data_IF_066956510892
#
_entry.id   IF_066956510892
#
_cell.length_a   1.000
_cell.length_b   1.000
_cell.length_c   1.000
_cell.angle_alpha   90.00
_cell.angle_beta   90.00
_cell.angle_gamma   90.00
#
_symmetry.space_group_name_H-M   'P 1'
#
loop_
_entity.id
_entity.type
_entity.pdbx_description
1 polymer ?
#
# COMPACT_ATOMS: atom_id res chain seq x y z
N UNK A 1 -47.37 18.93 -32.49
CA UNK A 1 -47.27 19.77 -31.43
C UNK A 1 -46.73 18.65 -30.15
N UNK A 2 -47.10 17.64 -29.49
CA UNK A 2 -46.77 16.24 -28.96
C UNK A 2 -45.61 16.33 -29.23
N UNK A 3 -45.24 15.54 -30.48
CA UNK A 3 -43.99 15.40 -31.14
C UNK A 3 -42.42 16.18 -30.68
N UNK A 4 -42.67 17.49 -30.97
CA UNK A 4 -42.00 18.23 -30.18
C UNK A 4 -41.36 18.66 -28.76
N UNK A 5 -42.47 18.75 -28.32
CA UNK A 5 -42.34 18.26 -26.90
C UNK A 5 -41.43 17.54 -26.22
N UNK A 6 -41.61 15.76 -26.98
CA UNK A 6 -40.75 14.39 -26.52
C UNK A 6 -39.11 14.24 -26.82
N UNK A 7 -39.09 15.48 -28.07
CA UNK A 7 -37.90 15.43 -28.48
C UNK A 7 -37.07 16.55 -27.49
N UNK A 8 -37.72 17.30 -27.26
CA UNK A 8 -37.15 18.39 -26.16
C UNK A 8 -36.78 17.55 -24.86
N UNK A 9 -37.84 17.32 -24.48
CA UNK A 9 -37.63 16.15 -23.43
C UNK A 9 -36.45 15.41 -23.21
N UNK A 10 -36.32 14.92 -24.44
CA UNK A 10 -35.17 13.68 -24.69
C UNK A 10 -33.58 14.43 -24.58
N UNK A 11 -33.99 15.62 -25.34
CA UNK A 11 -32.26 16.21 -25.29
C UNK A 11 -31.99 16.93 -23.91
N UNK A 12 -33.02 17.43 -22.88
CA UNK A 12 -32.74 17.61 -21.90
C UNK A 12 -32.18 16.35 -20.54
N UNK A 13 -32.72 15.48 -20.64
CA UNK A 13 -32.26 14.14 -19.96
C UNK A 13 -30.89 13.76 -20.75
N UNK A 14 -30.70 14.12 -21.85
CA UNK A 14 -29.40 13.49 -22.47
C UNK A 14 -28.22 14.67 -22.31
N UNK A 15 -28.76 15.88 -22.03
CA UNK A 15 -27.41 16.77 -21.69
C UNK A 15 -27.83 16.58 -19.72
N UNK A 16 -28.60 16.38 -18.96
CA UNK A 16 -28.82 16.43 -17.62
C UNK A 16 -27.51 14.99 -17.64
N UNK A 17 -27.54 13.69 -17.98
CA UNK A 17 -26.74 12.74 -18.10
C UNK A 17 -25.26 13.01 -18.40
N UNK A 18 -25.21 13.85 -19.39
CA UNK A 18 -23.71 14.09 -19.58
C UNK A 18 -23.38 15.57 -18.75
N UNK A 19 -24.14 16.04 -17.83
CA UNK A 19 -22.93 16.83 -17.17
C UNK A 19 -22.94 16.40 -15.57
N UNK A 20 -23.91 15.31 -15.35
CA UNK A 20 -23.21 14.04 -14.60
C UNK A 20 -21.77 13.35 -14.14
N UNK A 21 -21.66 12.95 -15.89
CA UNK A 21 -20.79 12.75 -16.46
C UNK A 21 -19.47 13.20 -16.80
N UNK A 22 -19.74 14.54 -16.84
CA UNK A 22 -18.42 15.57 -16.75
C UNK A 22 -17.81 15.97 -15.79
N UNK A 23 -18.62 15.88 -14.80
CA UNK A 23 -18.36 16.45 -13.31
C UNK A 23 -17.71 15.22 -12.57
N UNK A 24 -17.83 14.32 -12.75
CA UNK A 24 -17.23 13.11 -11.61
C UNK A 24 -15.74 12.55 -12.73
N UNK A 25 -14.60 13.34 -12.57
CA UNK A 25 -13.48 12.65 -12.62
C UNK A 25 -13.33 12.06 -11.03
N UNK A 26 -14.07 11.14 -10.79
CA UNK A 26 -13.65 9.56 -10.41
C UNK A 26 -12.00 9.88 -10.56
N UNK A 27 -11.44 10.06 -9.71
CA UNK A 27 -9.88 10.08 -9.67
C UNK A 27 -9.99 8.50 -9.10
N UNK A 28 -9.81 7.83 -9.42
CA UNK A 28 -9.89 5.93 -9.16
C UNK A 28 -9.17 6.32 -7.59
N UNK A 29 -10.06 6.74 -6.57
CA UNK A 29 -9.26 6.19 -4.99
C UNK A 29 -8.39 4.90 -5.26
N UNK A 30 -6.69 5.39 -5.31
CA UNK A 30 -6.03 4.24 -5.15
C UNK A 30 -6.36 3.49 -3.87
N UNK A 31 -7.06 2.81 -3.03
CA UNK A 31 -7.30 2.37 -2.15
C UNK A 31 -6.10 1.78 -1.40
N UNK A 32 -6.03 2.32 -0.30
CA UNK A 32 -4.73 1.43 0.53
C UNK A 32 -5.28 1.29 2.22
N UNK A 33 -4.97 0.43 2.52
CA UNK A 33 -5.24 -0.43 3.74
C UNK A 33 -4.97 0.52 4.83
N UNK A 34 -3.70 1.27 4.62
CA UNK A 34 -3.60 1.53 5.97
C UNK A 34 -3.81 2.39 6.85
N UNK A 35 -5.16 3.52 6.44
CA UNK A 35 -5.78 4.13 7.44
C UNK A 35 -6.49 2.90 7.99
N UNK A 36 -7.25 1.56 8.07
CA UNK A 36 -7.94 0.78 8.17
C UNK A 36 -6.95 0.17 9.21
N UNK A 37 -5.91 -0.36 8.64
CA UNK A 37 -5.28 -0.97 9.61
C UNK A 37 -4.40 -0.27 11.19
N UNK A 38 -4.28 1.49 10.85
CA UNK A 38 -4.24 2.33 11.65
C UNK A 38 -5.20 2.41 12.56
N UNK A 39 -6.72 2.93 12.33
CA UNK A 39 -7.57 2.70 13.13
C UNK A 39 -7.55 1.38 13.77
N UNK A 40 -7.61 0.39 13.40
CA UNK A 40 -8.10 -1.23 14.30
C UNK A 40 -7.01 -1.15 15.28
N UNK A 41 -5.69 -1.33 15.31
CA UNK A 41 -4.62 -0.63 15.96
C UNK A 41 -4.80 0.61 16.99
N UNK A 42 -5.43 1.49 16.63
CA UNK A 42 -5.16 2.87 17.66
C UNK A 42 -6.61 2.70 18.28
N UNK A 43 -8.10 2.05 18.47
CA UNK A 43 -9.18 1.23 19.15
C UNK A 43 -8.68 0.26 19.96
N UNK A 44 -7.64 -0.25 19.44
CA UNK A 44 -7.00 -1.41 20.48
C UNK A 44 -5.88 -0.92 21.14
N UNK A 45 -5.78 0.23 21.53
CA UNK A 45 -4.81 1.29 22.08
C UNK A 45 -3.14 0.44 22.02
N UNK A 46 -2.83 0.20 20.69
CA UNK A 46 -1.60 -0.56 20.41
C UNK A 46 -1.05 0.80 19.53
N UNK A 47 0.61 0.43 19.74
CA UNK A 47 1.11 2.12 19.73
C UNK A 47 1.95 1.44 18.42
N UNK A 48 1.53 2.46 17.67
CA UNK A 48 1.68 2.16 16.14
C UNK A 48 3.38 2.67 16.20
N UNK A 49 4.26 1.81 15.97
CA UNK A 49 5.80 2.88 15.90
C UNK A 49 6.57 2.65 14.73
N UNK A 50 6.33 1.79 13.70
CA UNK A 50 5.98 1.81 12.54
C UNK A 50 5.13 1.46 11.03
N UNK A 51 4.69 2.33 10.07
CA UNK A 51 3.71 1.94 8.79
C UNK A 51 4.76 1.80 7.63
N UNK A 52 4.59 1.06 6.65
CA UNK A 52 5.15 0.83 5.31
C UNK A 52 4.09 0.32 4.42
N UNK A 53 4.06 1.44 3.00
CA UNK A 53 3.35 1.01 1.86
C UNK A 53 5.24 0.52 1.22
N UNK A 54 4.43 -0.63 -0.15
CA UNK A 54 5.51 -1.19 -0.59
C UNK A 54 4.52 -1.15 -1.95
N UNK A 55 5.13 -0.79 -3.23
CA UNK A 55 4.48 -1.03 -4.44
C UNK A 55 4.81 -1.69 -5.38
N UNK A 56 4.65 -2.17 -6.13
CA UNK A 56 5.70 -2.36 -7.37
C UNK A 56 5.00 -2.84 -8.54
N UNK A 57 5.44 -2.29 -9.89
CA UNK A 57 5.26 -2.45 -11.15
C UNK A 57 6.18 -3.34 -12.16
N UNK A 58 5.44 -4.65 -12.58
CA UNK A 58 6.34 -5.23 -13.82
C UNK A 58 6.03 -3.93 -15.03
N UNK A 59 7.00 -3.81 -15.72
CA UNK A 59 7.25 -2.76 -16.68
C UNK A 59 6.90 -3.65 -17.89
N UNK A 60 6.05 -3.98 -18.21
CA UNK A 60 6.38 -4.99 -19.63
C UNK A 60 5.83 -4.41 -20.96
N UNK A 61 5.61 -3.06 -20.77
CA UNK A 61 5.92 -1.69 -22.26
C UNK A 61 7.03 -1.67 -22.38
N UNK A 62 8.12 -1.44 -21.07
CA UNK A 62 9.55 -0.98 -21.15
C UNK A 62 10.45 -2.35 -21.89
N UNK A 63 11.04 -1.95 -23.27
CA UNK A 63 11.57 -2.84 -23.89
C UNK A 63 13.10 -2.96 -24.46
N UNK A 64 13.64 -1.90 -23.85
CA UNK A 64 14.73 -0.84 -24.45
C UNK A 64 15.40 -0.23 -22.96
N UNK A 65 16.55 -0.29 -23.41
CA UNK A 65 17.55 0.85 -22.58
C UNK A 65 17.07 2.11 -22.39
N UNK A 66 16.72 2.76 -23.65
CA UNK A 66 15.82 4.08 -23.85
C UNK A 66 15.16 3.89 -23.38
N UNK A 67 13.86 2.93 -23.61
CA UNK A 67 12.33 3.32 -22.56
C UNK A 67 12.73 3.39 -21.08
N UNK A 68 13.67 2.56 -20.94
CA UNK A 68 14.21 3.20 -18.83
C UNK A 68 14.73 4.12 -19.20
N UNK A 69 15.58 4.84 -19.68
CA UNK A 69 16.29 6.13 -19.17
C UNK A 69 15.26 7.71 -19.49
N UNK A 70 14.20 6.96 -20.69
CA UNK A 70 13.00 7.75 -20.60
C UNK A 70 12.15 8.24 -19.60
N UNK A 71 11.61 6.85 -18.82
CA UNK A 71 11.16 7.02 -17.52
C UNK A 71 11.65 7.64 -16.39
N UNK A 72 12.90 7.33 -16.25
CA UNK A 72 13.83 7.73 -15.40
C UNK A 72 14.00 9.42 -15.38
N UNK A 73 13.79 9.93 -17.06
CA UNK A 73 14.07 11.41 -16.88
C UNK A 73 12.30 12.10 -16.43
N UNK A 74 11.46 11.13 -17.17
CA UNK A 74 10.00 11.36 -16.76
C UNK A 74 10.13 11.62 -15.63
N UNK A 75 10.28 10.19 -14.24
CA UNK A 75 10.19 10.87 -12.97
C UNK A 75 10.81 11.67 -12.06
N UNK A 76 12.23 12.06 -12.88
CA UNK A 76 13.30 12.96 -12.33
C UNK A 76 12.37 14.78 -12.90
N UNK A 77 11.49 14.46 -13.95
CA UNK A 77 11.16 16.16 -13.61
C UNK A 77 9.70 15.91 -12.73
N UNK A 78 8.87 14.89 -12.44
CA UNK A 78 7.96 14.69 -11.55
C UNK A 78 8.54 15.17 -9.92
N UNK A 79 10.05 14.60 -9.71
CA UNK A 79 10.51 14.55 -8.53
C UNK A 79 12.05 15.17 -8.41
N UNK A 80 11.84 16.69 -8.87
CA UNK A 80 13.36 17.68 -9.13
C UNK A 80 14.11 17.48 -7.92
N UNK A 81 13.20 17.44 -6.46
CA UNK A 81 14.05 18.01 -4.82
C UNK A 81 14.11 16.39 -4.58
N UNK A 82 14.49 15.45 -5.02
CA UNK A 82 14.73 14.08 -4.68
C UNK A 82 16.17 13.91 -4.87
N UNK A 83 17.00 13.07 -3.85
CA UNK A 83 17.98 12.63 -4.20
C UNK A 83 17.91 11.63 -5.44
N UNK A 84 18.27 11.62 -6.11
CA UNK A 84 18.45 10.52 -7.65
C UNK A 84 20.15 10.05 -7.54
N UNK A 85 20.31 8.71 -7.16
CA UNK A 85 21.64 8.29 -7.56
C UNK A 85 20.98 7.41 -9.00
N UNK A 86 22.06 6.96 -10.20
CA UNK A 86 22.26 6.12 -10.96
C UNK A 86 23.68 5.03 -11.03
N UNK A 87 23.31 3.92 -10.83
CA UNK A 87 23.97 2.87 -11.41
C UNK A 87 23.78 2.35 -12.32
N UNK A 88 25.13 2.48 -13.83
CA UNK A 88 24.66 1.54 -14.99
C UNK A 88 25.64 0.71 -15.50
N UNK A 89 25.30 -0.29 -15.58
CA UNK A 89 26.14 -1.46 -15.90
C UNK A 89 25.72 -2.08 -17.14
N UNK A 90 26.81 -3.07 -17.91
CA UNK A 90 26.52 -3.33 -19.17
C UNK A 90 25.23 -3.99 -19.22
N UNK A 91 24.96 -5.05 -18.14
CA UNK A 91 23.89 -6.08 -18.25
C UNK A 91 22.94 -5.51 -16.97
N UNK A 92 22.73 -4.30 -16.07
CA UNK A 92 21.79 -4.01 -15.39
C UNK A 92 21.69 -2.81 -14.92
N UNK A 93 20.61 -2.07 -14.83
CA UNK A 93 20.48 -0.25 -14.03
C UNK A 93 19.48 -0.45 -13.37
N UNK A 94 20.38 0.54 -12.11
CA UNK A 94 19.60 0.48 -11.20
C UNK A 94 19.50 2.07 -10.83
N UNK A 95 18.17 2.88 -10.82
CA UNK A 95 17.98 4.11 -10.57
C UNK A 95 16.97 4.46 -9.41
N UNK A 96 17.71 4.63 -8.58
CA UNK A 96 16.92 4.99 -6.88
C UNK A 96 16.97 6.68 -6.89
N UNK A 97 15.97 6.96 -6.27
CA UNK A 97 15.27 8.93 -6.06
C UNK A 97 15.11 8.58 -4.13
N UNK A 98 15.79 9.14 -3.55
CA UNK A 98 15.12 9.38 -1.87
C UNK A 98 14.42 10.65 -1.84
N UNK A 99 13.43 10.88 -0.93
CA UNK A 99 12.83 12.27 -0.54
C UNK A 99 13.33 12.84 0.15
N UNK A 100 13.84 14.06 0.36
CA UNK A 100 14.52 15.16 1.18
C UNK A 100 13.54 15.46 2.57
N UNK A 101 12.28 14.55 2.89
CA UNK A 101 11.68 15.44 3.93
C UNK A 101 11.55 14.44 5.17
N UNK A 102 11.13 15.30 6.59
CA UNK A 102 11.36 15.26 7.14
C UNK A 102 9.94 14.17 7.85
N UNK A 103 9.82 12.99 8.25
CA UNK A 103 8.87 12.46 8.97
C UNK A 103 8.49 11.19 8.19
N UNK A 104 8.77 11.23 7.35
CA UNK A 104 8.91 9.74 6.37
C UNK A 104 9.56 9.72 5.39
N UNK A 105 10.23 8.42 4.91
CA UNK A 105 11.04 8.47 4.26
C UNK A 105 10.21 7.64 2.70
N UNK A 106 10.45 8.64 1.76
CA UNK A 106 9.98 8.01 0.37
C UNK A 106 10.97 7.25 -0.61
N UNK A 107 11.03 6.34 -1.21
CA UNK A 107 11.61 5.63 -2.27
C UNK A 107 11.25 5.44 -3.51
N UNK A 108 11.58 6.02 -4.59
CA UNK A 108 11.48 5.36 -6.00
C UNK A 108 12.58 4.42 -6.04
N UNK A 109 12.26 3.51 -6.63
CA UNK A 109 13.57 2.50 -7.34
C UNK A 109 13.27 1.82 -8.80
N UNK A 110 13.63 2.14 -10.07
CA UNK A 110 13.54 1.22 -11.45
C UNK A 110 15.13 0.25 -11.44
N UNK A 111 14.84 -0.57 -11.34
CA UNK A 111 15.59 -1.78 -11.65
C UNK A 111 15.32 -2.47 -12.77
N UNK A 112 16.45 -2.87 -14.05
CA UNK A 112 16.38 -3.70 -14.77
C UNK A 112 16.93 -4.89 -14.61
N UNK A 113 16.48 -6.33 -14.73
CA UNK A 113 17.31 -7.58 -14.64
C UNK A 113 17.12 -8.22 -15.87
N UNK A 114 18.30 -8.88 -16.54
CA UNK A 114 18.38 -9.62 -17.72
C UNK A 114 19.64 -10.01 -18.65
N UNK A 115 20.11 -11.01 -19.02
CA UNK A 115 20.68 -11.76 -19.95
C UNK A 115 20.33 -11.92 -21.42
N UNK A 116 20.87 -11.15 -22.05
CA UNK A 116 20.99 -11.37 -23.86
C UNK A 116 19.35 -11.41 -24.38
N UNK A 117 18.45 -11.59 -24.22
CA UNK A 117 17.33 -11.75 -24.98
C UNK A 117 16.06 -11.45 -24.79
N UNK A 118 15.48 -11.01 -23.15
CA UNK A 118 14.69 -10.34 -22.72
C UNK A 118 14.66 -9.41 -21.52
N UNK A 119 14.80 -7.85 -21.42
CA UNK A 119 15.08 -6.80 -20.57
C UNK A 119 13.84 -7.12 -19.36
N UNK A 120 13.64 -7.52 -18.88
CA UNK A 120 13.08 -7.60 -17.34
C UNK A 120 13.26 -5.98 -16.54
N UNK A 121 12.27 -5.44 -16.55
CA UNK A 121 12.68 -4.28 -15.76
C UNK A 121 11.41 -3.88 -14.45
N UNK A 122 11.54 -3.25 -13.63
CA UNK A 122 10.86 -3.03 -12.19
C UNK A 122 10.70 -2.07 -12.23
N UNK A 123 9.49 -1.19 -11.68
CA UNK A 123 9.32 -0.19 -10.56
C UNK A 123 9.06 -0.10 -9.44
N UNK A 124 9.63 -0.36 -8.35
CA UNK A 124 8.92 0.02 -7.03
C UNK A 124 8.93 1.61 -6.72
N UNK A 125 7.62 1.50 -5.44
CA UNK A 125 7.90 2.14 -4.50
C UNK A 125 7.87 2.20 -3.39
N UNK A 126 8.32 2.92 -2.43
CA UNK A 126 8.30 2.52 -0.71
C UNK A 126 8.39 3.48 -0.20
N UNK A 127 7.29 3.87 1.05
CA UNK A 127 7.26 5.07 1.65
C UNK A 127 7.40 4.25 3.11
N UNK A 128 7.88 4.42 4.22
CA UNK A 128 8.23 4.15 5.46
C UNK A 128 8.02 5.28 6.57
N UNK A 129 7.50 5.48 7.82
CA UNK A 129 7.35 6.33 8.92
C UNK A 129 7.49 5.54 10.27
N UNK A 130 8.01 6.06 11.11
CA UNK A 130 7.94 5.60 12.25
C UNK A 130 7.11 6.02 13.69
N UNK A 131 6.06 6.35 13.57
CA UNK A 131 5.02 6.72 14.32
C UNK A 131 4.33 7.44 13.33
N UNK A 132 2.52 6.63 14.05
CA UNK A 132 1.40 7.24 13.28
C UNK A 132 1.00 8.86 14.18
N UNK A 133 1.40 10.03 13.54
CA UNK A 133 0.90 11.13 14.12
C UNK A 133 0.32 11.70 12.91
N UNK A 134 -0.52 13.61 13.32
CA UNK A 134 -0.89 14.21 12.10
C UNK A 134 -0.25 14.27 11.09
N UNK A 135 0.93 14.19 10.97
CA UNK A 135 1.41 14.34 9.45
C UNK A 135 1.60 13.08 8.78
N UNK A 136 1.61 11.96 9.23
CA UNK A 136 1.21 10.57 8.85
C UNK A 136 0.20 10.68 8.20
N UNK A 137 -0.61 10.76 8.99
CA UNK A 137 -2.13 10.57 8.91
C UNK A 137 -2.69 11.93 7.77
N UNK A 138 -1.85 12.96 7.62
CA UNK A 138 -2.09 13.98 6.33
C UNK A 138 -1.85 13.56 5.34
N UNK A 139 -0.29 13.09 5.36
CA UNK A 139 0.40 12.28 3.96
C UNK A 139 -0.25 11.20 3.59
N UNK A 140 -0.79 10.37 4.37
CA UNK A 140 -1.11 9.18 3.72
C UNK A 140 -2.90 9.03 3.28
N UNK A 141 -3.54 10.48 3.69
CA UNK A 141 -5.41 10.84 3.20
C UNK A 141 -5.19 11.55 2.51
N UNK A 142 -4.26 12.24 2.21
CA UNK A 142 -4.04 13.45 1.12
C UNK A 142 -3.02 13.63 -0.01
N UNK A 143 -2.20 12.77 0.30
CA UNK A 143 -1.19 12.92 -1.06
C UNK A 143 -0.41 11.30 -1.67
N UNK A 144 -0.30 10.39 -0.70
CA UNK A 144 0.26 9.11 -1.19
C UNK A 144 -0.82 8.53 -2.46
N UNK A 145 -2.18 8.81 -2.56
CA UNK A 145 -2.43 8.53 -3.82
C UNK A 145 -2.71 9.15 -4.56
N UNK A 146 -1.96 10.34 -4.82
CA UNK A 146 -1.93 11.15 -5.61
C UNK A 146 -0.20 10.83 -6.44
N UNK A 147 0.59 10.26 -5.25
CA UNK A 147 2.22 10.18 -5.69
C UNK A 147 2.17 8.41 -6.27
N UNK A 148 1.07 7.74 -5.54
CA UNK A 148 0.96 6.36 -6.59
C UNK A 148 0.73 6.80 -7.96
N UNK A 149 -0.20 7.64 -8.24
CA UNK A 149 -1.15 7.70 -9.30
C UNK A 149 0.52 8.32 -10.28
N UNK A 150 0.87 9.22 -9.57
CA UNK A 150 2.41 10.32 -10.37
C UNK A 150 2.97 8.90 -10.94
N UNK A 151 3.79 8.01 -10.02
CA UNK A 151 4.78 7.00 -10.28
C UNK A 151 4.03 5.78 -11.34
N UNK A 152 2.95 5.59 -10.94
CA UNK A 152 2.70 3.88 -11.86
C UNK A 152 1.16 4.28 -12.72
N UNK A 153 1.37 3.65 -14.13
CA UNK A 153 0.66 3.95 -15.14
C UNK A 153 -0.37 2.77 -15.02
N UNK A 154 -0.35 1.38 -14.33
CA UNK A 154 -1.06 0.40 -14.47
C UNK A 154 -0.52 -1.03 -14.20
N UNK A 155 -1.67 -1.69 -13.48
CA UNK A 155 -1.45 -3.18 -12.71
C UNK A 155 0.32 -2.95 -11.42
N UNK A 156 -0.57 -2.19 -10.83
CA UNK A 156 0.71 -2.20 -9.58
C UNK A 156 -0.07 -2.96 -8.26
N UNK A 157 0.96 -4.32 -7.67
CA UNK A 157 1.03 -4.76 -6.64
C UNK A 157 0.73 -3.74 -5.43
N UNK A 158 0.28 -3.59 -4.29
CA UNK A 158 0.44 -2.64 -3.34
C UNK A 158 0.78 -3.85 -1.66
N UNK A 159 1.62 -3.58 -1.09
CA UNK A 159 1.83 -4.22 0.02
C UNK A 159 1.73 -2.65 1.21
N UNK A 160 1.12 -2.84 2.12
CA UNK A 160 0.77 -2.13 3.44
C UNK A 160 1.13 -3.11 4.77
N UNK A 161 1.88 -2.41 5.46
CA UNK A 161 2.14 -3.30 6.75
C UNK A 161 2.17 -1.66 7.94
N UNK A 162 2.03 -2.03 9.13
CA UNK A 162 1.69 -1.49 10.22
C UNK A 162 1.93 -2.61 11.62
N UNK A 163 3.63 -2.03 12.08
CA UNK A 163 3.82 -2.73 13.49
C UNK A 163 3.57 -1.78 14.67
N UNK A 164 3.19 -2.47 15.49
CA UNK A 164 2.58 -1.82 16.95
C UNK A 164 3.13 -2.49 18.19
N UNK A 165 3.09 -2.03 19.13
CA UNK A 165 3.35 -2.71 20.59
C UNK A 165 2.24 -2.32 21.79
N UNK A 166 2.12 -3.46 22.13
CA UNK A 166 1.13 -3.12 23.87
C UNK A 166 2.45 -3.65 25.04
N UNK A 167 1.80 -3.47 25.47
CA UNK A 167 2.04 -3.70 27.28
C UNK A 167 1.43 -4.76 27.50
N UNK A 168 2.15 -6.00 27.78
CA UNK A 168 1.75 -7.41 28.66
C UNK A 168 1.31 -7.10 30.14
N UNK A 169 0.48 -6.21 30.77
CA UNK A 169 0.18 -6.21 32.11
C UNK A 169 -1.00 -6.94 32.34
N UNK A 170 -0.55 -8.01 32.03
CA UNK A 170 -1.27 -9.25 32.38
C UNK A 170 -2.77 -9.49 32.73
N UNK A 171 -3.44 -9.99 31.59
CA UNK A 171 -4.92 -10.69 31.84
C UNK A 171 -4.87 -11.27 30.66
N UNK A 172 -4.66 -11.72 29.37
CA UNK A 172 -4.68 -12.72 28.49
C UNK A 172 -3.69 -12.76 27.26
N UNK A 173 -4.06 -14.57 26.70
CA UNK A 173 -2.76 -15.25 25.80
C UNK A 173 -3.31 -14.30 24.45
N UNK A 174 -1.92 -15.11 23.93
CA UNK A 174 -2.21 -14.68 22.26
C UNK A 174 -2.79 -14.81 21.75
N UNK A 175 -3.67 -16.23 21.57
CA UNK A 175 -4.61 -16.36 20.64
C UNK A 175 -6.01 -14.95 21.15
N UNK A 176 -6.42 -14.64 22.41
CA UNK A 176 -7.04 -14.10 22.58
C UNK A 176 -7.22 -12.50 21.92
N UNK A 177 -6.11 -12.30 21.99
CA UNK A 177 -5.85 -10.87 21.14
C UNK A 177 -5.84 -11.35 19.59
N UNK A 178 -5.38 -12.34 19.21
CA UNK A 178 -5.37 -12.60 17.60
C UNK A 178 -6.81 -12.60 17.37
N UNK A 179 -7.95 -13.57 18.10
CA UNK A 179 -9.56 -13.84 17.76
C UNK A 179 -9.89 -11.97 17.84
N UNK A 180 -9.86 -11.48 18.88
CA UNK A 180 -10.16 -10.15 18.55
C UNK A 180 -9.88 -9.12 18.05
N UNK A 181 -8.61 -8.98 17.35
CA UNK A 181 -8.04 -8.42 15.94
C UNK A 181 -8.82 -8.57 14.95
N UNK A 182 -9.09 -9.69 14.44
CA UNK A 182 -9.49 -10.67 13.55
C UNK A 182 -10.95 -10.25 13.55
N UNK A 183 -11.83 -9.78 14.38
CA UNK A 183 -12.93 -9.66 14.97
C UNK A 183 -13.11 -8.11 14.51
N UNK A 184 -12.75 -7.11 15.22
CA UNK A 184 -11.92 -5.80 14.72
C UNK A 184 -12.25 -5.66 13.34
N UNK A 185 -10.97 -6.48 12.58
CA UNK A 185 -10.88 -6.16 11.05
C UNK A 185 -12.03 -6.87 10.34
N UNK A 186 -13.11 -7.55 10.61
CA UNK A 186 -14.19 -8.20 10.28
C UNK A 186 -13.27 -9.59 9.33
N UNK A 187 -12.26 -10.08 9.85
CA UNK A 187 -11.77 -11.09 8.94
C UNK A 187 -11.84 -12.43 9.50
N UNK A 188 -12.22 -13.18 8.54
CA UNK A 188 -12.04 -14.35 8.90
C UNK A 188 -10.54 -15.32 8.57
N UNK A 189 -10.16 -16.25 9.39
CA UNK A 189 -9.04 -16.92 9.78
C UNK A 189 -9.01 -17.64 8.50
N UNK A 190 -7.87 -18.11 7.31
CA UNK A 190 -8.02 -18.94 6.46
C UNK A 190 -6.70 -19.94 7.34
N UNK A 191 -5.76 -19.65 7.77
CA UNK A 191 -5.30 -20.53 8.01
C UNK A 191 -3.98 -19.81 9.22
N UNK A 192 -3.18 -21.07 10.25
CA UNK A 192 -2.82 -20.09 11.31
C UNK A 192 -1.22 -20.99 11.74
N UNK A 193 -0.43 -20.25 11.73
CA UNK A 193 0.77 -20.93 12.53
C UNK A 193 0.78 -20.46 14.28
N UNK A 194 0.66 -21.26 15.28
CA UNK A 194 1.21 -20.98 16.26
C UNK A 194 2.11 -21.70 17.01
N UNK A 195 2.56 -20.99 17.61
CA UNK A 195 3.85 -21.78 18.68
C UNK A 195 3.51 -20.69 19.87
N UNK A 196 4.80 -21.01 20.82
CA UNK A 196 4.33 -20.89 22.30
C UNK A 196 4.13 -18.84 22.83
N UNK A 197 5.56 -18.10 22.03
CA UNK A 197 5.03 -16.51 22.13
C UNK A 197 5.21 -16.09 20.77
N UNK A 198 4.64 -16.84 19.41
CA UNK A 198 4.49 -16.38 17.83
C UNK A 198 2.70 -17.11 17.72
N UNK A 199 2.37 -16.33 17.02
CA UNK A 199 1.07 -16.33 16.23
C UNK A 199 1.19 -15.86 14.73
N UNK A 200 1.01 -16.66 13.50
CA UNK A 200 1.01 -15.94 12.50
C UNK A 200 -0.62 -16.31 12.13
N UNK A 201 -1.11 -15.33 11.31
CA UNK A 201 -2.29 -15.53 10.80
C UNK A 201 -2.79 -14.85 9.44
N UNK A 202 -2.73 -15.86 8.46
CA UNK A 202 -3.51 -15.75 6.91
C UNK A 202 -5.33 -15.42 7.45
N UNK A 203 -5.73 -14.47 6.86
CA UNK A 203 -6.95 -14.17 7.08
C UNK A 203 -7.54 -13.68 5.79
N UNK A 204 -9.25 -13.13 5.46
CA UNK A 204 -9.78 -12.65 4.61
C UNK A 204 -10.57 -11.82 5.27
N UNK A 205 -10.50 -10.29 4.92
CA UNK A 205 -11.74 -8.99 5.38
C UNK A 205 -11.85 -8.25 4.26
N UNK A 206 -13.50 -8.32 4.34
CA UNK A 206 -14.35 -7.54 2.91
C UNK A 206 -13.79 -6.20 3.30
N UNK A 207 -13.64 -5.75 4.63
CA UNK A 207 -12.64 -4.33 4.28
C UNK A 207 -11.71 -3.60 4.29
N UNK A 208 -11.19 -4.97 3.38
CA UNK A 208 -9.93 -4.64 2.82
C UNK A 208 -9.94 -5.26 1.33
N UNK A 209 -9.59 -3.81 0.04
CA UNK A 209 -9.92 -4.39 -1.18
C UNK A 209 -8.96 -5.60 -1.51
N UNK A 210 -10.32 -6.19 -2.42
CA UNK A 210 -9.50 -7.52 -3.05
C UNK A 210 -8.79 -7.29 -3.91
N UNK A 211 -8.11 -6.36 -4.83
CA UNK A 211 -7.75 -5.93 -5.48
C UNK A 211 -6.24 -6.59 -5.29
N UNK A 212 -5.73 -6.11 -3.63
CA UNK A 212 -4.53 -6.16 -3.26
C UNK A 212 -4.39 -7.24 -2.76
N UNK A 213 -5.23 -8.60 -2.79
CA UNK A 213 -5.09 -10.06 -2.89
C UNK A 213 -4.45 -10.64 -4.38
N UNK A 214 -4.46 -10.07 -5.42
CA UNK A 214 -3.86 -10.11 -6.87
C UNK A 214 -4.21 -11.58 -6.78
N UNK A 215 -5.36 -11.39 -6.26
CA UNK A 215 -6.01 -13.19 -7.21
C UNK A 215 -5.53 -14.53 -5.82
N UNK A 216 -5.12 -13.60 -4.62
CA UNK A 216 -4.77 -14.47 -3.35
C UNK A 216 -6.31 -14.89 -2.66
N UNK A 217 -6.63 -15.98 -2.11
CA UNK A 217 -8.01 -16.45 -1.31
C UNK A 217 -7.73 -15.36 0.05
N UNK A 218 -6.55 -14.91 0.51
CA UNK A 218 -6.23 -13.91 1.78
C UNK A 218 -5.87 -12.37 1.15
N UNK A 219 -6.37 -11.61 2.11
CA UNK A 219 -5.85 -10.25 1.90
C UNK A 219 -5.36 -9.60 3.26
N UNK A 220 -5.11 -10.58 4.28
CA UNK A 220 -4.65 -9.52 5.73
C UNK A 220 -3.95 -10.81 6.19
N UNK A 221 -2.35 -10.15 7.12
CA UNK A 221 -2.07 -11.37 7.69
C UNK A 221 -1.72 -10.54 8.83
N UNK A 222 -1.80 -11.44 9.93
CA UNK A 222 -1.70 -10.86 11.39
C UNK A 222 -0.17 -11.57 11.63
N UNK A 223 0.50 -11.23 12.23
CA UNK A 223 1.83 -11.69 13.19
C UNK A 223 2.07 -11.06 14.84
N UNK A 224 1.53 -11.72 15.13
CA UNK A 224 2.10 -11.19 17.32
C UNK A 224 3.04 -12.25 17.59
N UNK A 225 3.69 -11.57 18.69
CA UNK A 225 4.87 -12.13 18.87
C UNK A 225 5.41 -11.23 20.60
N UNK A 226 4.91 -12.30 21.56
CA UNK A 226 5.76 -11.91 23.37
C UNK A 226 7.29 -12.12 23.33
N UNK A 227 7.39 -11.19 23.80
CA UNK A 227 8.77 -11.06 24.70
C UNK A 227 9.17 -11.80 26.23
N UNK A 228 9.67 -12.56 26.43
CA UNK A 228 9.56 -13.41 27.85
C UNK A 228 10.55 -12.74 28.94
N UNK A 229 10.75 -11.45 28.59
CA UNK A 229 11.54 -10.65 29.24
C UNK A 229 10.98 -9.55 30.79
N UNK A 230 11.43 -9.01 31.89
CA UNK A 230 10.79 -7.92 32.75
C UNK A 230 10.09 -6.98 31.92
N UNK A 231 8.94 -6.69 31.70
CA UNK A 231 8.40 -5.60 31.22
C UNK A 231 8.09 -5.76 29.51
N UNK A 232 7.48 -7.21 29.29
CA UNK A 232 7.49 -8.01 28.56
C UNK A 232 6.14 -7.22 27.29
N UNK A 233 6.39 -6.75 26.22
CA UNK A 233 5.81 -6.25 25.08
C UNK A 233 5.54 -7.58 23.91
N UNK A 234 4.05 -7.31 23.93
CA UNK A 234 3.70 -7.60 22.22
C UNK A 234 3.92 -7.02 21.01
N UNK A 235 4.96 -7.46 20.39
CA UNK A 235 5.01 -6.55 19.41
C UNK A 235 3.49 -7.37 17.98
N UNK A 236 2.77 -6.80 16.97
CA UNK A 236 2.03 -6.85 16.75
C UNK A 236 2.76 -6.57 14.96
N UNK A 237 2.81 -6.60 13.75
CA UNK A 237 2.68 -6.71 12.43
C UNK A 237 1.38 -7.41 11.62
N UNK A 238 0.52 -6.17 11.26
CA UNK A 238 -0.83 -6.03 10.21
C UNK A 238 -0.26 -6.01 9.06
N UNK A 239 -0.04 -7.16 8.15
CA UNK A 239 0.27 -7.02 6.59
C UNK A 239 -0.96 -7.00 5.84
N UNK A 240 -1.39 -6.28 4.39
CA UNK A 240 -2.08 -6.59 3.32
C UNK A 240 -1.60 -6.14 1.98
N UNK A 241 -1.56 -7.50 1.11
CA UNK A 241 -2.32 -9.02 1.26
C UNK A 241 -1.29 -9.84 2.93
N UNK A 242 -0.43 -9.41 2.88
CA UNK A 242 0.54 -10.30 3.47
C UNK A 242 1.66 -9.26 4.13
N UNK A 243 2.60 -9.86 5.56
CA UNK A 243 3.26 -9.06 5.84
C UNK A 243 4.60 -9.28 4.88
N UNK A 244 5.31 -8.11 4.78
CA UNK A 244 6.31 -7.78 4.23
C UNK A 244 7.71 -7.02 4.95
N UNK A 245 7.64 -6.85 6.18
CA UNK A 245 8.65 -6.57 7.54
C UNK A 245 8.92 -7.17 8.69
N UNK A 246 10.04 -7.23 9.15
CA UNK A 246 10.45 -7.98 10.13
C UNK A 246 9.85 -7.28 11.58
N UNK A 247 9.94 -8.72 12.78
CA UNK A 247 9.55 -8.33 14.02
C UNK A 247 10.32 -7.77 14.58
#
# INVERSE_FOLDING_TARGET
MKKITYILSIFGIIGFIVLQAGNKTTVADAEHDLPILASVLQDENIIINEWSLHARENLETVKTRQDIMDLIKELKGEFPSWNWTLSDHTEHLTATAKSAKAGHQETVTIMTAGTNDQLHAYLMYEVRGQSWNSDSDAFINNVLSGRLFDIFRENTTIYSCIKGEFSDKMEKALPFYVKKLLNDFNAKEIEALKEDSFISVSAFSPRIAASLANGQKMNLQLGLRTNERLGAKTTIVVGTPIITIEY
#
